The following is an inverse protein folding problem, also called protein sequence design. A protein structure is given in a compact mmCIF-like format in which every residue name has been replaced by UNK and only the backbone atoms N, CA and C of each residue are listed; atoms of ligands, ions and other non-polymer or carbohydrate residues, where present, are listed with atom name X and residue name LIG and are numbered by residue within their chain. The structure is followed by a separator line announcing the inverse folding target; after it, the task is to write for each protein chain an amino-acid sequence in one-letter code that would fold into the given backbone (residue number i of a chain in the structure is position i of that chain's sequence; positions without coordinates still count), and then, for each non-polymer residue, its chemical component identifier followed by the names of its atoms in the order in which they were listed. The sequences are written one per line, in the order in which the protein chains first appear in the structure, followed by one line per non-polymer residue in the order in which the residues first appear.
data_IF_841799448802
#
_entry.id   IF_841799448802
#
_cell.length_a   1.000
_cell.length_b   1.000
_cell.length_c   1.000
_cell.angle_alpha   90.00
_cell.angle_beta   90.00
_cell.angle_gamma   90.00
#
_symmetry.space_group_name_H-M   'P 1'
#
loop_
_entity.id
_entity.type
_entity.pdbx_description
1 polymer ?
#
# COMPACT_ATOMS: atom_id res chain seq x y z
N UNK A 1 9.97 13.04 7.75
CA UNK A 1 10.07 14.30 8.32
C UNK A 1 10.46 14.78 9.63
N UNK A 2 10.46 13.63 10.44
CA UNK A 2 11.06 14.12 12.26
C UNK A 2 12.47 13.93 11.78
N UNK A 3 13.31 12.79 11.25
CA UNK A 3 14.65 13.13 10.95
C UNK A 3 15.81 14.12 10.36
N UNK A 4 14.43 14.67 9.23
CA UNK A 4 14.49 16.12 8.55
C UNK A 4 14.60 17.22 9.52
N UNK A 5 13.76 17.35 9.83
CA UNK A 5 13.79 18.46 11.10
C UNK A 5 14.48 18.30 12.33
N UNK A 6 14.36 17.18 12.85
CA UNK A 6 16.20 16.69 14.31
C UNK A 6 17.75 17.18 13.22
N UNK A 7 17.54 16.35 12.30
CA UNK A 7 19.03 16.90 11.52
C UNK A 7 19.65 18.10 10.68
N UNK A 8 18.31 18.98 11.06
CA UNK A 8 18.45 20.69 10.06
C UNK A 8 18.79 20.18 8.75
N UNK A 9 17.42 19.48 7.86
CA UNK A 9 18.12 18.75 6.75
C UNK A 9 17.16 19.67 5.51
N UNK A 10 17.27 21.13 5.93
CA UNK A 10 15.90 22.32 5.65
C UNK A 10 16.23 22.11 3.42
N UNK A 11 17.47 21.75 3.42
CA UNK A 11 17.92 21.83 1.85
C UNK A 11 17.78 20.19 1.32
N UNK A 12 16.56 19.62 2.10
CA UNK A 12 15.97 18.29 1.27
C UNK A 12 14.79 18.25 1.16
N UNK A 13 14.09 18.75 -0.41
CA UNK A 13 12.64 18.93 -0.35
C UNK A 13 12.37 16.86 -0.45
N UNK A 14 10.97 17.00 -0.44
CA UNK A 14 10.24 16.00 -0.33
C UNK A 14 10.94 14.92 -1.48
N UNK A 15 10.93 15.50 -2.84
CA UNK A 15 11.43 14.04 -3.95
C UNK A 15 12.65 13.54 -3.41
N UNK A 16 13.78 14.72 -2.90
CA UNK A 16 14.82 14.04 -2.42
C UNK A 16 15.03 12.77 -1.54
N UNK A 17 13.63 13.88 -0.26
CA UNK A 17 13.75 12.42 0.69
C UNK A 17 13.32 11.59 -0.41
N UNK A 18 12.44 11.20 -0.50
CA UNK A 18 11.87 10.10 -1.36
C UNK A 18 13.09 9.13 -1.90
N UNK A 19 13.73 10.11 -2.41
CA UNK A 19 14.92 9.43 -3.16
C UNK A 19 15.68 8.36 -2.17
N UNK A 20 16.26 9.04 -0.84
CA UNK A 20 16.74 8.34 0.20
C UNK A 20 16.20 7.21 1.09
N UNK A 21 14.37 7.25 0.77
CA UNK A 21 13.79 6.30 1.21
C UNK A 21 13.43 5.49 0.70
N UNK A 22 14.17 5.34 -0.90
CA UNK A 22 13.92 4.50 -1.78
C UNK A 22 15.25 3.25 -1.79
N UNK A 23 16.13 4.36 -1.36
CA UNK A 23 17.23 3.40 -1.33
C UNK A 23 17.16 2.09 -0.16
N UNK A 24 16.44 2.56 0.87
CA UNK A 24 15.95 1.66 2.20
C UNK A 24 15.22 0.82 1.72
N UNK A 25 13.56 0.59 0.94
CA UNK A 25 12.48 0.50 1.37
C UNK A 25 12.40 -0.73 -0.26
N UNK A 26 13.06 0.02 -1.49
CA UNK A 26 13.10 -0.53 -2.75
C UNK A 26 11.59 -0.36 -3.38
N UNK A 27 10.90 -0.14 -2.99
CA UNK A 27 9.58 0.04 -3.40
C UNK A 27 8.44 1.07 -3.08
N UNK A 28 7.89 1.95 -4.01
CA UNK A 28 7.63 3.49 -3.92
C UNK A 28 6.57 3.35 -3.24
N UNK A 29 5.50 2.27 -3.04
CA UNK A 29 4.25 2.26 -2.79
C UNK A 29 3.98 2.95 -1.74
N UNK A 30 4.49 2.27 -0.44
CA UNK A 30 4.21 2.77 0.67
C UNK A 30 4.54 4.15 1.28
N UNK A 31 6.03 3.82 0.67
CA UNK A 31 6.54 5.32 0.75
C UNK A 31 6.29 6.69 0.80
N UNK A 32 6.03 6.28 -0.63
CA UNK A 32 5.36 7.46 -1.63
C UNK A 32 3.71 7.57 -0.94
N UNK A 33 2.75 6.82 -0.37
CA UNK A 33 1.75 7.01 0.23
C UNK A 33 1.80 8.09 1.66
N UNK A 34 2.76 7.71 2.12
CA UNK A 34 3.51 8.22 4.02
C UNK A 34 3.60 9.59 3.42
N UNK A 35 4.70 9.92 2.53
CA UNK A 35 5.11 11.01 2.66
C UNK A 35 4.31 11.95 1.86
N UNK A 36 3.86 11.68 0.56
CA UNK A 36 2.91 12.55 -0.08
C UNK A 36 1.17 13.28 0.41
N UNK A 37 1.11 11.37 0.95
CA UNK A 37 -0.48 11.75 1.23
C UNK A 37 -1.67 11.35 0.57
N UNK A 38 -2.60 10.95 0.38
CA UNK A 38 -3.79 10.95 -0.70
C UNK A 38 -3.50 9.27 -0.96
N UNK A 39 -4.23 9.28 -1.95
CA UNK A 39 -3.91 8.13 -3.15
C UNK A 39 -2.83 8.89 -4.46
N UNK A 40 -2.08 7.64 -4.22
CA UNK A 40 -0.95 8.60 -5.28
C UNK A 40 -0.36 7.17 -5.99
N UNK A 41 -0.10 7.21 -7.11
CA UNK A 41 0.66 6.39 -8.53
C UNK A 41 1.85 6.63 -7.83
N UNK A 42 3.05 5.54 -7.91
CA UNK A 42 4.59 6.02 -7.70
C UNK A 42 5.24 4.71 -8.97
N UNK A 43 5.92 5.70 -9.28
CA UNK A 43 6.94 4.69 -10.21
C UNK A 43 8.06 5.04 -10.54
N UNK A 44 9.63 4.21 -10.71
CA UNK A 44 10.85 4.64 -10.53
C UNK A 44 11.34 4.72 -12.01
N UNK A 45 12.13 5.66 -12.42
CA UNK A 45 12.21 6.26 -13.80
C UNK A 45 13.53 5.12 -13.88
N UNK A 46 13.78 4.34 -14.92
CA UNK A 46 14.98 3.98 -15.74
C UNK A 46 16.29 4.75 -15.51
N UNK A 47 17.17 3.90 -14.36
CA UNK A 47 18.41 4.63 -13.80
C UNK A 47 19.27 4.61 -14.82
N UNK A 48 20.57 5.53 -15.18
CA UNK A 48 21.46 5.04 -16.19
C UNK A 48 22.66 3.83 -15.23
N UNK A 49 23.06 2.81 -15.96
CA UNK A 49 24.18 1.55 -15.61
C UNK A 49 24.66 2.70 -14.69
N UNK A 50 25.56 3.66 -14.61
CA UNK A 50 26.10 3.95 -13.57
C UNK A 50 25.58 4.21 -11.96
N UNK A 51 24.41 4.33 -12.25
CA UNK A 51 23.77 4.70 -10.89
C UNK A 51 22.81 3.21 -10.61
N UNK A 52 22.87 1.82 -11.18
CA UNK A 52 22.55 0.76 -10.61
C UNK A 52 22.97 0.24 -9.71
N UNK A 53 24.49 0.16 -9.87
CA UNK A 53 25.63 0.02 -9.09
C UNK A 53 25.48 0.50 -7.99
N UNK A 54 24.88 1.89 -7.77
CA UNK A 54 24.90 2.53 -6.37
C UNK A 54 23.37 1.99 -5.73
N UNK A 55 22.32 1.76 -6.49
CA UNK A 55 20.71 1.02 -6.18
C UNK A 55 21.58 -0.43 -4.96
N UNK A 56 22.05 -1.16 -5.43
CA UNK A 56 22.45 -2.40 -4.94
C UNK A 56 23.41 -2.33 -3.66
N UNK A 57 23.65 -1.51 -3.09
CA UNK A 57 24.11 -1.40 -1.79
C UNK A 57 23.08 -1.85 -0.60
N UNK A 58 23.42 -2.75 0.05
CA UNK A 58 22.85 -3.57 1.18
C UNK A 58 22.52 -2.88 2.14
N UNK A 59 21.13 -2.90 2.99
CA UNK A 59 20.77 -2.17 3.87
C UNK A 59 22.05 -1.59 5.35
N UNK A 60 22.22 -3.15 5.45
CA UNK A 60 23.70 -3.20 6.59
C UNK A 60 24.50 -2.26 5.81
N UNK A 61 24.95 -1.40 4.54
CA UNK A 61 26.04 -0.56 4.69
C UNK A 61 25.45 0.76 4.25
N UNK A 62 24.11 0.99 4.32
CA UNK A 62 23.76 2.27 4.46
C UNK A 62 23.32 2.68 6.33
N UNK A 63 22.79 1.65 6.50
CA UNK A 63 22.88 1.39 8.09
C UNK A 63 23.01 0.36 9.25
N UNK A 64 24.36 0.42 9.44
CA UNK A 64 24.84 -0.78 9.90
C UNK A 64 24.35 -1.16 11.19
N UNK A 65 23.97 -2.29 11.59
CA UNK A 65 23.51 -2.43 13.10
C UNK A 65 24.54 -2.31 14.00
N UNK A 66 23.85 -1.92 15.42
CA UNK A 66 22.96 -1.48 15.59
C UNK A 66 21.93 0.26 14.98
N UNK A 67 20.75 -0.10 14.63
CA UNK A 67 20.50 1.40 14.04
C UNK A 67 20.24 2.39 15.33
N UNK A 68 21.27 3.35 15.33
CA UNK A 68 21.64 4.39 15.52
C UNK A 68 22.70 4.86 17.23
N UNK A 69 23.11 5.54 17.29
CA UNK A 69 24.33 5.90 18.56
C UNK A 69 25.56 6.25 18.09
N UNK A 70 26.70 5.97 17.23
CA UNK A 70 27.77 5.98 17.02
C UNK A 70 28.06 7.03 15.54
N UNK A 71 28.23 8.46 15.95
CA UNK A 71 28.92 8.56 14.71
C UNK A 71 29.89 8.39 14.39
N UNK A 72 29.95 7.79 13.10
CA UNK A 72 31.24 6.91 12.36
C UNK A 72 31.97 7.45 11.88
N UNK A 73 31.71 9.11 11.50
CA UNK A 73 32.43 9.64 11.12
C UNK A 73 32.38 9.82 9.02
N UNK A 74 31.81 8.64 8.85
CA UNK A 74 31.48 8.22 7.43
C UNK A 74 29.94 9.13 6.93
N UNK A 75 30.38 9.31 5.38
CA UNK A 75 29.74 10.50 4.74
C UNK A 75 28.50 8.92 4.26
N UNK A 76 27.21 8.58 4.58
CA UNK A 76 26.45 8.01 4.16
C UNK A 76 25.83 7.78 2.58
N UNK A 77 26.08 6.70 1.75
CA UNK A 77 26.06 6.86 0.55
C UNK A 77 24.98 7.50 -0.22
N UNK A 78 25.06 8.40 -1.24
CA UNK A 78 23.92 9.44 -1.64
C UNK A 78 23.23 8.67 -2.79
N UNK A 79 21.49 8.98 -2.80
CA UNK A 79 20.80 8.16 -4.10
C UNK A 79 21.02 8.83 -5.50
N UNK A 80 21.50 8.33 -6.49
CA UNK A 80 20.79 9.11 -7.71
C UNK A 80 19.64 10.13 -7.22
N UNK A 81 19.64 11.29 -8.00
CA UNK A 81 18.56 11.97 -8.36
C UNK A 81 17.61 11.76 -8.84
N UNK A 82 16.28 11.50 -8.67
CA UNK A 82 15.02 11.48 -9.80
C UNK A 82 14.99 10.08 -9.47
N UNK A 83 15.06 9.33 -8.80
CA UNK A 83 14.72 7.37 -8.61
C UNK A 83 13.79 7.60 -8.65
N UNK A 84 12.70 8.14 -7.59
CA UNK A 84 11.28 8.23 -7.00
C UNK A 84 10.37 9.34 -7.96
N UNK A 85 9.63 8.60 -8.79
CA UNK A 85 8.54 9.69 -9.07
C UNK A 85 7.12 9.27 -8.51
N UNK A 86 6.16 10.22 -8.23
CA UNK A 86 4.99 10.29 -7.68
C UNK A 86 3.81 10.91 -8.43
N UNK A 87 2.55 10.84 -8.76
CA UNK A 87 1.26 11.47 -9.00
C UNK A 87 0.38 11.28 -7.61
N UNK A 88 -0.85 12.05 -7.86
CA UNK A 88 -1.63 12.22 -6.33
C UNK A 88 -2.50 12.02 -7.49
N UNK A 89 -3.66 11.17 -7.37
CA UNK A 89 -4.94 11.12 -8.32
C UNK A 89 -5.57 11.34 -7.31
N UNK A 90 -7.20 11.60 -8.10
CA UNK A 90 -8.60 12.08 -8.00
C UNK A 90 -8.72 10.92 -6.44
N UNK A 91 -9.17 11.54 -5.57
CA UNK A 91 -9.69 10.38 -4.37
C UNK A 91 -11.30 11.28 -4.06
N UNK A 92 -12.26 11.01 -4.81
CA UNK A 92 -14.10 10.95 -4.15
C UNK A 92 -14.01 10.86 -3.03
N UNK A 93 -14.54 11.72 -2.08
CA UNK A 93 -14.74 12.21 -0.76
C UNK A 93 -15.41 11.33 0.04
N UNK A 94 -16.61 10.84 -0.61
CA UNK A 94 -17.41 9.67 -0.12
C UNK A 94 -17.04 8.66 -0.10
N UNK A 95 -16.01 8.32 -0.36
CA UNK A 95 -14.91 6.98 -0.28
C UNK A 95 -13.90 6.82 0.57
N UNK A 96 -14.44 6.00 2.00
CA UNK A 96 -14.18 5.70 2.88
C UNK A 96 -13.52 4.32 3.14
N UNK A 97 -12.47 4.13 3.56
CA UNK A 97 -12.02 2.76 4.10
C UNK A 97 -12.13 2.10 5.39
N UNK A 98 -12.78 1.20 5.09
CA UNK A 98 -12.92 0.09 6.40
C UNK A 98 -11.81 -0.64 6.35
N UNK A 99 -11.10 -0.94 7.52
CA UNK A 99 -9.78 -1.61 7.91
C UNK A 99 -9.99 -2.38 8.98
N UNK A 100 -9.89 -3.90 8.55
CA UNK A 100 -10.17 -4.69 9.48
C UNK A 100 -8.95 -5.42 9.69
N UNK A 101 -8.37 -5.74 10.99
CA UNK A 101 -7.41 -5.77 11.52
C UNK A 101 -7.08 -6.76 12.26
N UNK A 102 -7.44 -8.66 11.74
CA UNK A 102 -7.05 -9.43 12.52
C UNK A 102 -6.11 -9.82 13.17
N UNK A 103 -6.25 -10.34 14.38
CA UNK A 103 -5.38 -10.36 15.55
C UNK A 103 -4.27 -11.96 15.68
N UNK A 104 -3.67 -11.65 14.34
CA UNK A 104 -2.38 -12.48 13.72
C UNK A 104 -1.26 -11.94 13.01
N UNK A 105 0.01 -12.61 12.49
CA UNK A 105 0.53 -11.72 11.80
C UNK A 105 1.14 -12.68 10.45
N UNK A 106 0.90 -12.57 9.25
CA UNK A 106 1.90 -13.05 8.25
C UNK A 106 2.97 -12.84 7.83
N UNK A 107 3.93 -13.30 8.05
CA UNK A 107 5.14 -13.08 7.56
C UNK A 107 5.75 -12.69 6.37
N UNK A 108 6.11 -11.76 6.05
CA UNK A 108 6.30 -10.68 4.79
C UNK A 108 7.00 -11.24 3.82
N UNK A 109 7.77 -11.99 3.83
CA UNK A 109 8.31 -12.65 3.21
C UNK A 109 7.61 -14.00 2.60
N UNK A 110 6.94 -14.97 3.72
CA UNK A 110 5.73 -15.89 3.07
C UNK A 110 5.02 -15.34 2.31
N UNK A 111 3.94 -13.67 2.17
CA UNK A 111 3.48 -13.15 1.24
C UNK A 111 3.46 -12.71 -0.06
N UNK A 112 5.44 -12.76 -0.06
CA UNK A 112 6.10 -12.93 -1.36
C UNK A 112 6.05 -14.22 -2.29
N UNK A 113 6.96 -15.12 -0.98
CA UNK A 113 7.30 -16.26 -1.51
C UNK A 113 5.69 -17.04 -2.25
N UNK A 114 4.33 -16.87 -1.95
CA UNK A 114 3.34 -17.44 -2.57
C UNK A 114 3.02 -16.73 -3.71
N UNK A 115 3.68 -15.53 -3.71
CA UNK A 115 3.05 -15.53 -5.63
C UNK A 115 4.34 -16.45 -6.79
N UNK A 116 3.64 -16.35 -7.80
CA UNK A 116 4.30 -17.22 -8.60
C UNK A 116 5.32 -16.79 -9.71
N UNK A 117 6.10 -17.16 -9.90
CA UNK A 117 7.43 -16.62 -10.81
C UNK A 117 7.02 -16.03 -11.94
N UNK A 118 5.52 -16.68 -12.88
CA UNK A 118 5.04 -16.13 -14.32
C UNK A 118 3.90 -16.48 -14.00
N UNK A 119 3.04 -15.20 -14.85
CA UNK A 119 2.01 -15.51 -15.06
C UNK A 119 1.35 -15.57 -16.48
N UNK A 120 0.10 -15.86 -16.56
CA UNK A 120 -0.39 -16.11 -17.62
C UNK A 120 -0.70 -14.87 -18.10
N UNK A 121 -0.76 -14.64 -20.00
CA UNK A 121 -0.95 -13.35 -20.42
C UNK A 121 -1.83 -12.43 -20.24
N UNK A 122 -3.14 -13.49 -20.41
CA UNK A 122 -4.59 -13.25 -20.03
C UNK A 122 -4.70 -12.50 -18.74
N UNK A 123 -4.01 -12.82 -17.54
CA UNK A 123 -4.28 -12.56 -16.27
C UNK A 123 -3.68 -11.31 -16.26
N UNK A 124 -2.19 -10.99 -16.83
CA UNK A 124 -1.84 -9.66 -16.86
C UNK A 124 -2.16 -8.82 -17.99
N UNK A 125 -3.07 -8.96 -18.66
CA UNK A 125 -3.92 -8.44 -19.81
C UNK A 125 -5.00 -8.08 -19.37
N UNK A 126 -5.51 -8.89 -18.05
CA UNK A 126 -6.74 -8.23 -17.20
C UNK A 126 -6.35 -7.55 -15.98
N UNK A 127 -5.48 -7.45 -15.65
CA UNK A 127 -4.84 -6.38 -14.16
C UNK A 127 -4.43 -5.70 -14.79
N UNK A 128 -3.92 -5.41 -16.71
CA UNK A 128 -3.51 -4.00 -16.95
C UNK A 128 -4.67 -2.67 -17.19
N UNK A 129 -5.83 -3.49 -17.65
CA UNK A 129 -6.96 -3.27 -17.78
C UNK A 129 -7.74 -2.35 -16.22
N UNK A 130 -7.38 -3.21 -15.59
CA UNK A 130 -7.85 -2.68 -13.88
C UNK A 130 -7.37 -1.59 -13.77
N UNK A 131 -5.61 -1.50 -13.40
CA UNK A 131 -4.56 -0.56 -13.40
C UNK A 131 -4.81 0.88 -13.38
N UNK A 132 -5.61 0.47 -14.99
CA UNK A 132 -5.74 2.12 -15.96
C UNK A 132 -6.92 2.28 -15.30
N UNK A 133 -8.07 2.02 -14.88
CA UNK A 133 -9.31 2.51 -14.84
C UNK A 133 -9.16 2.79 -13.29
N UNK A 134 -9.09 2.17 -12.09
CA UNK A 134 -9.20 2.28 -10.92
C UNK A 134 -8.51 3.71 -10.63
N UNK A 135 -7.83 4.23 -10.77
CA UNK A 135 -7.57 5.77 -10.01
C UNK A 135 -8.80 6.55 -11.05
N UNK A 136 -9.54 6.21 -11.97
CA UNK A 136 -10.09 7.42 -12.70
C UNK A 136 -11.24 6.94 -11.89
N UNK A 137 -11.20 5.39 -11.63
CA UNK A 137 -13.20 5.47 -11.09
C UNK A 137 -13.35 5.93 -9.64
N UNK A 138 -12.03 5.54 -8.75
CA UNK A 138 -11.88 6.09 -7.21
C UNK A 138 -11.60 7.77 -7.03
N UNK A 139 -11.90 8.24 -8.16
CA UNK A 139 -12.13 9.51 -8.42
C UNK A 139 -12.90 10.44 -8.90
N UNK A 140 -14.14 9.40 -9.13
CA UNK A 140 -15.28 9.88 -9.75
C UNK A 140 -16.66 10.18 -8.53
N UNK A 141 -17.43 11.81 -8.66
CA UNK A 141 -18.00 11.46 -7.77
C UNK A 141 -19.45 12.01 -8.04
N UNK A 142 -20.56 11.23 -8.04
CA UNK A 142 -20.79 10.17 -7.02
C UNK A 142 -19.98 9.18 -7.55
N UNK A 143 -19.50 8.26 -6.65
CA UNK A 143 -18.58 6.97 -6.68
C UNK A 143 -19.80 5.72 -7.63
N UNK A 144 -19.27 5.56 -8.80
CA UNK A 144 -19.61 3.99 -9.38
C UNK A 144 -19.23 2.61 -8.64
N UNK A 145 -20.46 2.08 -7.89
CA UNK A 145 -19.65 0.89 -7.21
C UNK A 145 -19.17 -0.70 -7.64
N UNK A 146 -20.07 -0.56 -9.53
CA UNK A 146 -19.79 -1.38 -9.94
C UNK A 146 -18.33 -1.80 -10.70
N UNK A 147 -18.12 0.00 -11.44
CA UNK A 147 -16.75 0.57 -11.99
C UNK A 147 -15.72 0.16 -11.10
N UNK A 148 -16.12 0.50 -9.82
CA UNK A 148 -15.10 0.38 -8.63
C UNK A 148 -14.64 -1.41 -8.33
N UNK A 149 -15.87 -1.60 -7.83
CA UNK A 149 -15.74 -2.99 -7.84
C UNK A 149 -15.00 -4.50 -8.79
N UNK A 150 -14.81 -3.40 -10.24
CA UNK A 150 -14.37 -4.36 -11.39
C UNK A 150 -13.04 -3.69 -11.47
N UNK A 151 -12.66 -2.57 -10.82
CA UNK A 151 -11.66 -2.06 -11.04
C UNK A 151 -10.49 -2.59 -10.07
N UNK A 152 -10.89 -2.54 -8.60
CA UNK A 152 -10.83 -3.60 -7.43
C UNK A 152 -10.04 -5.22 -7.95
N UNK A 153 -10.58 -5.71 -8.98
CA UNK A 153 -10.52 -7.18 -9.42
C UNK A 153 -8.95 -7.38 -9.55
N UNK A 154 -8.34 -8.64 -9.07
CA UNK A 154 -7.06 -8.76 -9.36
C UNK A 154 -6.75 -10.19 -9.11
N UNK A 155 -5.72 -10.84 -10.16
CA UNK A 155 -5.41 -12.00 -10.55
C UNK A 155 -3.75 -12.05 -10.47
N UNK A 156 -2.97 -11.36 -10.33
CA UNK A 156 -2.25 -11.53 -9.87
C UNK A 156 -1.51 -11.45 -8.44
N UNK A 157 -1.77 -11.10 -7.49
CA UNK A 157 -1.54 -11.10 -6.33
C UNK A 157 -2.51 -11.57 -5.08
N UNK A 158 -3.60 -11.05 -4.85
CA UNK A 158 -4.64 -11.52 -4.31
C UNK A 158 -4.96 -12.63 -4.23
N UNK A 159 -5.40 -13.27 -5.27
CA UNK A 159 -5.80 -15.05 -5.38
C UNK A 159 -4.48 -16.16 -5.16
N UNK A 160 -3.43 -15.48 -5.07
CA UNK A 160 -2.15 -16.40 -4.27
C UNK A 160 -2.24 -16.21 -2.58
N UNK A 161 -1.98 -14.91 -2.61
CA UNK A 161 -2.26 -13.98 -0.78
C UNK A 161 -3.01 -14.55 -0.46
N UNK A 162 -4.32 -14.56 -0.53
CA UNK A 162 -5.45 -14.71 0.11
C UNK A 162 -5.43 -16.44 0.87
N UNK A 163 -4.69 -17.17 0.32
CA UNK A 163 -4.87 -19.02 0.70
C UNK A 163 -3.70 -18.46 1.75
N UNK A 164 -3.08 -17.41 2.21
CA UNK A 164 -2.53 -16.99 3.67
C UNK A 164 -3.16 -16.75 4.94
N UNK A 165 -4.47 -16.77 4.59
CA UNK A 165 -5.94 -15.89 5.70
C UNK A 165 -6.84 -16.44 5.40
N UNK A 166 -7.02 -17.55 6.45
CA UNK A 166 -8.25 -17.84 6.95
C UNK A 166 -9.46 -17.23 6.49
N UNK A 167 -10.51 -18.04 5.97
CA UNK A 167 -11.70 -17.52 5.38
C UNK A 167 -11.39 -16.21 4.41
N UNK A 168 -10.56 -16.17 4.04
CA UNK A 168 -10.78 -14.36 3.25
C UNK A 168 -11.27 -14.70 1.84
N UNK A 169 -10.78 -16.04 1.50
CA UNK A 169 -11.49 -16.07 -0.08
C UNK A 169 -12.94 -16.20 -0.19
N UNK A 170 -13.72 -16.60 0.70
CA UNK A 170 -15.19 -16.71 1.44
C UNK A 170 -15.25 -15.12 1.33
N UNK A 171 -15.19 -14.48 2.04
CA UNK A 171 -15.27 -12.94 2.29
C UNK A 171 -15.33 -12.09 1.15
N UNK A 172 -14.16 -12.09 -0.01
CA UNK A 172 -13.73 -11.72 -1.12
C UNK A 172 -15.16 -11.81 -2.17
N UNK A 173 -14.96 -13.45 -2.08
CA UNK A 173 -16.04 -13.99 -2.97
C UNK A 173 -17.45 -13.65 -3.19
N UNK A 174 -17.65 -13.65 -1.38
CA UNK A 174 -19.10 -13.22 -0.86
C UNK A 174 -19.94 -11.98 -0.66
N UNK A 175 -19.06 -11.08 -1.28
CA UNK A 175 -18.82 -9.51 -0.36
C UNK A 175 -18.73 -8.59 -2.05
N UNK A 176 -20.44 -8.35 -2.41
CA UNK A 176 -19.99 -7.61 -3.97
C UNK A 176 -20.97 -6.30 -3.99
N UNK A 177 -21.08 -5.21 -4.36
CA UNK A 177 -22.08 -4.25 -4.57
C UNK A 177 -23.39 -4.62 -4.37
N UNK A 178 -23.89 -5.60 -5.10
CA UNK A 178 -25.50 -5.95 -4.87
C UNK A 178 -25.30 -6.85 -3.99
N UNK A 179 -24.65 -7.49 -3.13
CA UNK A 179 -24.64 -8.04 -1.72
C UNK A 179 -24.86 -7.42 -0.61
N UNK A 180 -24.18 -6.86 -0.48
CA UNK A 180 -23.37 -5.42 0.81
C UNK A 180 -23.88 -3.89 0.40
N UNK A 181 -24.47 -3.37 0.59
CA UNK A 181 -25.28 -1.94 0.28
C UNK A 181 -24.51 -0.96 1.01
N UNK A 182 -23.62 0.08 0.23
CA UNK A 182 -22.24 1.12 0.27
C UNK A 182 -21.39 0.11 0.54
N UNK A 183 -20.78 -1.17 -0.22
CA UNK A 183 -19.78 -1.55 -0.11
C UNK A 183 -19.13 -1.29 -1.99
N UNK A 184 -17.97 -0.95 -2.06
CA UNK A 184 -17.41 -0.47 -3.43
C UNK A 184 -16.44 -1.67 -3.40
N UNK A 185 -15.64 -2.35 -2.62
CA UNK A 185 -14.87 -3.89 -3.15
C UNK A 185 -13.91 -3.88 -1.82
N UNK A 186 -13.27 -5.42 -1.78
CA UNK A 186 -12.77 -5.35 -0.90
C UNK A 186 -11.03 -6.01 -1.18
N UNK A 187 -10.42 -5.58 -0.92
CA UNK A 187 -8.77 -6.58 -0.97
C UNK A 187 -8.43 -6.18 0.18
N UNK A 188 -6.78 -7.03 0.10
CA UNK A 188 -5.72 -6.59 0.79
C UNK A 188 -5.20 -5.55 0.94
N UNK A 189 -5.02 -5.25 2.73
CA UNK A 189 -4.09 -4.17 2.93
C UNK A 189 -2.57 -4.64 2.25
N UNK A 190 -1.91 -4.34 1.27
CA UNK A 190 -0.73 -4.59 1.56
C UNK A 190 -0.30 -5.93 1.07
N UNK A 191 0.55 -6.55 2.08
CA UNK A 191 0.68 -8.22 2.31
C UNK A 191 -0.23 -8.68 3.10
N UNK A 192 -0.95 -7.96 3.72
CA UNK A 192 -1.76 -8.76 5.02
C UNK A 192 -1.19 -8.78 6.01
N UNK A 193 -2.04 -9.46 7.26
CA UNK A 193 -3.62 -9.80 7.06
C UNK A 193 -4.71 -8.82 7.09
N UNK A 194 -4.25 -7.18 7.22
CA UNK A 194 -5.58 -6.51 7.23
C UNK A 194 -6.12 -6.41 6.01
N UNK A 195 -7.01 -6.48 6.27
CA UNK A 195 -8.51 -6.41 5.23
C UNK A 195 -9.06 -4.73 4.91
N UNK A 196 -8.75 -4.90 3.62
CA UNK A 196 -9.54 -3.07 3.34
C UNK A 196 -10.70 -3.16 2.17
N UNK A 197 -11.57 -2.43 2.96
CA UNK A 197 -12.73 -2.71 2.03
C UNK A 197 -13.35 -1.33 2.17
N UNK A 198 -13.29 -0.73 0.54
CA UNK A 198 -13.94 0.80 0.33
C UNK A 198 -15.50 0.41 0.35
N UNK A 199 -15.65 1.67 1.19
CA UNK A 199 -17.25 2.03 1.23
C UNK A 199 -17.70 3.38 1.27
N UNK A 200 -18.91 3.79 0.74
CA UNK A 200 -19.50 4.96 0.61
C UNK A 200 -20.47 4.90 1.75
N UNK A 201 -20.88 3.74 2.43
CA UNK A 201 -22.48 4.13 3.41
C UNK A 201 -21.99 2.39 4.63
N UNK A 202 -22.75 1.84 5.30
CA UNK A 202 -22.99 0.73 6.01
C UNK A 202 -21.16 0.35 6.41
N UNK A 203 -20.50 1.06 6.69
CA UNK A 203 -19.32 0.86 7.20
C UNK A 203 -18.87 -0.22 8.14
N UNK A 204 -20.39 0.03 9.67
CA UNK A 204 -19.89 -1.09 10.27
C UNK A 204 -20.60 -2.07 10.09
N UNK A 205 -21.44 -2.29 9.43
CA UNK A 205 -22.63 -3.37 8.74
C UNK A 205 -21.15 -4.12 8.42
N UNK A 206 -20.36 -3.81 7.48
CA UNK A 206 -19.17 -4.62 6.23
C UNK A 206 -18.90 -5.05 6.94
N UNK A 207 -17.94 -3.81 8.32
CA UNK A 207 -16.91 -4.87 9.32
C UNK A 207 -17.42 -6.25 9.89
N UNK A 208 -18.58 -5.88 10.67
CA UNK A 208 -18.74 -6.86 11.57
C UNK A 208 -19.45 -8.32 10.31
N UNK A 209 -19.99 -7.71 9.25
CA UNK A 209 -19.84 -8.90 7.82
C UNK A 209 -18.77 -9.85 7.89
N UNK A 210 -17.73 -9.03 7.66
CA UNK A 210 -15.95 -9.52 7.89
C UNK A 210 -15.90 -10.24 9.01
N UNK A 211 -15.40 -9.59 9.94
CA UNK A 211 -15.38 -10.23 10.96
C UNK A 211 -16.59 -11.10 11.23
N UNK A 212 -17.31 -11.66 11.37
CA UNK A 212 -17.89 -12.84 11.65
C UNK A 212 -17.29 -14.11 11.49
N UNK A 213 -17.26 -13.83 9.76
CA UNK A 213 -16.30 -14.75 9.09
C UNK A 213 -15.11 -14.82 9.93
N UNK A 214 -13.95 -14.02 10.25
CA UNK A 214 -12.57 -14.27 10.85
C UNK A 214 -13.14 -15.56 12.52
N UNK A 215 -14.05 -14.63 13.14
CA UNK A 215 -14.38 -15.16 14.29
C UNK A 215 -14.67 -16.98 13.82
N UNK A 216 -15.59 -17.19 12.87
CA UNK A 216 -16.07 -18.87 12.64
C UNK A 216 -14.56 -19.36 12.71
N UNK A 217 -13.95 -18.85 12.07
CA UNK A 217 -12.37 -19.24 12.02
C UNK A 217 -11.20 -19.11 13.35
N UNK A 218 -12.00 -19.02 14.33
CA UNK A 218 -11.15 -18.19 15.38
C UNK A 218 -10.56 -17.30 16.08
N UNK A 219 -10.39 -16.84 14.89
CA UNK A 219 -9.47 -15.44 14.87
C UNK A 219 -10.18 -14.15 15.16
N UNK A 220 -9.95 -13.17 16.37
CA UNK A 220 -10.49 -11.63 16.58
C UNK A 220 -9.57 -11.06 15.89
N UNK A 221 -10.96 -9.76 15.73
CA UNK A 221 -10.52 -9.08 15.00
C UNK A 221 -10.71 -7.78 15.49
N UNK A 222 -9.93 -6.49 15.12
CA UNK A 222 -10.44 -4.62 15.29
C UNK A 222 -11.26 -4.62 13.97
N UNK A 223 -11.58 -3.16 14.27
CA UNK A 223 -11.88 -2.55 12.98
C UNK A 223 -11.55 -0.70 12.86
N UNK A 224 -11.03 -0.18 12.02
CA UNK A 224 -11.45 1.26 11.76
C UNK A 224 -11.57 1.89 10.77
N UNK A 225 -12.60 2.77 10.38
CA UNK A 225 -13.02 3.40 9.37
C UNK A 225 -11.59 4.43 9.24
N UNK A 226 -11.35 5.45 8.05
CA UNK A 226 -9.96 5.85 7.59
C UNK A 226 -10.32 6.54 6.29
N UNK A 227 -9.77 7.32 6.25
CA UNK A 227 -9.64 8.10 5.15
C UNK A 227 -7.85 8.44 4.68
N UNK A 228 -7.89 8.69 3.35
CA UNK A 228 -6.64 9.23 2.65
C UNK A 228 -6.37 10.45 3.70
N UNK A 229 -4.94 10.49 4.40
CA UNK A 229 -4.16 11.28 5.33
C UNK A 229 -3.71 12.49 4.38
N UNK A 230 -3.60 13.51 4.68
CA UNK A 230 -2.51 14.34 3.92
C UNK A 230 -0.66 14.51 3.50
N UNK A 231 -0.45 13.20 4.08
CA UNK A 231 0.92 13.21 3.63
C UNK A 231 1.83 13.15 5.76
N UNK A 232 2.99 12.86 5.46
CA UNK A 232 3.43 13.22 6.70
C UNK A 232 3.84 14.69 7.29
N UNK A 233 3.32 14.98 8.26
CA UNK A 233 3.66 16.31 8.89
C UNK A 233 4.10 16.60 10.54
N UNK A 234 4.72 17.39 10.91
CA UNK A 234 5.51 17.68 11.86
C UNK A 234 4.97 18.53 13.02
N UNK A 235 4.46 17.53 13.92
CA UNK A 235 3.84 19.00 15.24
C UNK A 235 4.50 19.32 15.79
N UNK A 236 4.45 20.14 16.67
CA UNK A 236 5.67 20.70 17.57
C UNK A 236 4.76 21.28 18.82
N UNK A 237 4.72 20.43 19.79
CA UNK A 237 3.53 20.24 21.00
C UNK A 237 4.60 20.95 22.05
#
# INVERSE_FOLDING_TARGET
MLGKEVGKLDHLDNNRLFDFCLMIERHPDNVGAALFGGFVGTYLNPLKPEDVARTEIPLSEVLPAPAGGVDTGDTPPEPPHGIGHHIKFPWAKEIKAVAIIPNFEVPTAKAREVLPAQYPRSDVTFNLQRIALLPVALGQSPPDPDLIYLAMQDKLHQPYRQTLIPGLTDIVESMTPGTQPGLLGVCLSGAGPTILALATANHAEIAQRIIAKFTAQGISCTWRLLEPAEGTTVIRS
#
